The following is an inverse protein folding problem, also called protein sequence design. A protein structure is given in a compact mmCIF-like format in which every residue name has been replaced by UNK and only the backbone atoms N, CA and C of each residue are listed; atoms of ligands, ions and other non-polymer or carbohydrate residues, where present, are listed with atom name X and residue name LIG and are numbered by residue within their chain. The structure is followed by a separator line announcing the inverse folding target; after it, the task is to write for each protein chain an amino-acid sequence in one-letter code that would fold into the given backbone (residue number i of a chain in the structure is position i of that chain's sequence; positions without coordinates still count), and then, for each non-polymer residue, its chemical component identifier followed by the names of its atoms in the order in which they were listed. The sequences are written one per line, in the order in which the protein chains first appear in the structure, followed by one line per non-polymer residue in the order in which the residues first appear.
data_IF_123911966481
#
_entry.id   IF_123911966481
#
_cell.length_a   1.000
_cell.length_b   1.000
_cell.length_c   1.000
_cell.angle_alpha   90.00
_cell.angle_beta   90.00
_cell.angle_gamma   90.00
#
_symmetry.space_group_name_H-M   'P 1'
#
loop_
_entity.id
_entity.type
_entity.pdbx_description
1 polymer ?
#
# COMPACT_ATOMS: atom_id res chain seq x y z
N UNK A 1 11.87 -12.04 -1.18
CA UNK A 1 11.58 -10.41 -1.34
C UNK A 1 10.22 -10.03 -2.72
N UNK A 2 9.16 -9.94 -1.66
CA UNK A 2 7.79 -10.52 -2.42
C UNK A 2 7.01 -9.23 -2.14
N UNK A 3 6.99 -8.11 -1.54
CA UNK A 3 6.75 -7.30 -1.57
C UNK A 3 7.16 -5.65 -2.41
N UNK A 4 6.00 -5.18 -2.68
CA UNK A 4 6.48 -3.55 -3.32
C UNK A 4 5.50 -2.60 -2.63
N UNK A 5 5.89 -1.77 -2.07
CA UNK A 5 5.67 -0.47 -1.25
C UNK A 5 4.89 0.30 -2.39
N UNK A 6 4.11 0.23 -2.65
CA UNK A 6 3.23 1.90 -3.02
C UNK A 6 3.06 2.79 -2.21
N UNK A 7 2.70 3.69 -2.83
CA UNK A 7 2.39 5.05 -1.69
C UNK A 7 0.92 5.93 -1.53
N UNK A 8 -0.08 4.92 -1.86
CA UNK A 8 -1.29 5.51 -2.07
C UNK A 8 -2.24 5.97 -2.54
N UNK A 9 -1.35 6.44 -3.71
CA UNK A 9 -2.23 7.60 -4.73
C UNK A 9 -2.44 6.66 -6.20
N UNK A 10 -2.86 5.67 -6.44
CA UNK A 10 -3.23 4.61 -6.89
C UNK A 10 -4.61 4.78 -7.11
N UNK A 11 -5.12 5.24 -8.27
CA UNK A 11 -6.79 5.60 -8.13
C UNK A 11 -7.76 3.97 -8.11
N UNK A 12 -7.04 2.99 -8.76
CA UNK A 12 -8.06 1.83 -9.06
C UNK A 12 -6.56 0.47 -9.38
N UNK A 13 -7.13 -0.40 -8.67
CA UNK A 13 -5.87 -1.98 -8.74
C UNK A 13 -6.03 -2.16 -10.39
N UNK A 14 -4.85 -3.00 -10.61
CA UNK A 14 -3.83 -3.12 -11.91
C UNK A 14 -3.56 -4.82 -11.83
N UNK A 15 -3.91 -5.29 -12.81
CA UNK A 15 -3.31 -7.22 -12.92
C UNK A 15 -2.13 -6.77 -13.89
N UNK A 16 -1.08 -7.80 -13.95
CA UNK A 16 0.17 -7.66 -14.52
C UNK A 16 0.82 -6.58 -14.79
N UNK A 17 0.80 -5.51 -13.79
CA UNK A 17 1.84 -4.68 -13.59
C UNK A 17 3.43 -5.19 -13.78
N UNK A 18 3.59 -4.87 -14.87
CA UNK A 18 5.73 -5.28 -14.48
C UNK A 18 6.35 -3.99 -14.33
N UNK A 19 7.31 -4.60 -13.40
CA UNK A 19 8.10 -3.86 -12.65
C UNK A 19 9.68 -4.52 -12.85
N UNK A 20 10.34 -3.30 -13.37
CA UNK A 20 11.68 -3.63 -13.83
C UNK A 20 12.44 -3.42 -12.73
N UNK A 21 13.21 -4.60 -12.33
CA UNK A 21 13.78 -4.86 -10.50
C UNK A 21 15.32 -5.01 -11.04
N UNK A 22 16.22 -3.79 -10.02
CA UNK A 22 17.72 -3.83 -10.77
C UNK A 22 18.26 -3.57 -9.51
N UNK A 23 19.50 -4.71 -9.02
CA UNK A 23 20.32 -4.70 -7.77
C UNK A 23 22.00 -5.26 -8.38
N UNK A 24 22.23 -3.90 -8.25
CA UNK A 24 23.42 -4.38 -9.09
C UNK A 24 24.06 -4.64 -10.32
N UNK A 25 24.13 -5.94 -10.61
CA UNK A 25 24.47 -5.89 -12.09
C UNK A 25 23.45 -7.35 -12.75
N UNK A 26 21.74 -7.39 -11.21
CA UNK A 26 21.25 -8.02 -11.64
C UNK A 26 20.06 -7.20 -12.32
N UNK A 27 19.13 -7.72 -13.13
CA UNK A 27 18.31 -7.33 -14.08
C UNK A 27 17.13 -8.10 -13.97
N UNK A 28 15.42 -7.61 -13.68
CA UNK A 28 14.35 -8.57 -14.10
C UNK A 28 13.29 -8.03 -14.31
N UNK A 29 12.32 -8.10 -15.31
CA UNK A 29 11.04 -7.94 -14.97
C UNK A 29 10.14 -9.08 -13.98
N UNK A 30 9.25 -8.33 -13.25
CA UNK A 30 8.41 -8.90 -12.15
C UNK A 30 7.54 -8.52 -12.63
N UNK A 31 6.47 -9.24 -12.59
CA UNK A 31 4.96 -9.56 -12.91
C UNK A 31 4.38 -9.39 -11.40
N UNK A 32 3.50 -8.37 -10.91
CA UNK A 32 3.03 -8.12 -9.90
C UNK A 32 1.33 -7.49 -9.90
N UNK A 33 0.60 -7.78 -8.90
CA UNK A 33 -0.45 -7.30 -8.97
C UNK A 33 -0.76 -6.13 -7.70
N UNK A 34 -1.25 -4.95 -7.96
CA UNK A 34 -1.76 -3.65 -7.83
C UNK A 34 -3.13 -3.84 -7.00
N UNK A 35 -3.59 -3.99 -5.85
CA UNK A 35 -4.35 -4.03 -5.22
C UNK A 35 -4.46 -2.41 -4.72
N UNK A 36 -6.21 -2.10 -4.94
CA UNK A 36 -6.86 -0.67 -4.38
C UNK A 36 -8.08 -0.98 -3.86
N UNK A 37 -8.27 -0.59 -2.45
CA UNK A 37 -9.59 -0.83 -1.63
C UNK A 37 -10.68 0.02 -2.59
N UNK A 38 -11.87 -0.80 -2.37
CA UNK A 38 -13.19 0.38 -2.72
C UNK A 38 -13.51 0.88 -1.72
N UNK A 39 -14.15 2.03 -2.26
CA UNK A 39 -14.42 3.14 -1.04
C UNK A 39 -15.76 3.61 -1.52
N UNK A 40 -16.59 3.89 -0.21
CA UNK A 40 -16.09 3.93 1.31
C UNK A 40 -15.71 2.72 1.42
N UNK A 41 -14.76 2.31 2.56
CA UNK A 41 -14.20 1.10 3.41
C UNK A 41 -15.39 0.87 3.96
N UNK A 42 -15.94 -0.21 4.55
CA UNK A 42 -16.41 -0.95 5.64
C UNK A 42 -16.16 -0.91 6.55
N UNK A 43 -16.06 -0.57 7.57
CA UNK A 43 -15.16 -1.65 8.62
C UNK A 43 -16.04 -1.86 10.03
N UNK A 44 -16.14 -3.82 10.12
CA UNK A 44 -16.65 -3.80 11.36
C UNK A 44 -15.54 -3.68 12.13
N UNK A 45 -16.10 -3.47 13.27
CA UNK A 45 -15.40 -3.40 14.67
C UNK A 45 -16.02 -4.22 15.54
N UNK A 46 -14.94 -5.38 16.33
CA UNK A 46 -15.43 -6.76 17.33
C UNK A 46 -16.24 -5.93 18.39
N UNK A 47 -15.21 -5.16 19.07
CA UNK A 47 -15.33 -4.66 20.34
C UNK A 47 -15.91 -3.03 20.31
N UNK A 48 -16.97 -3.17 20.90
CA UNK A 48 -18.24 -2.11 21.31
C UNK A 48 -17.77 -0.69 21.76
N UNK A 49 -16.72 -1.01 22.54
CA UNK A 49 -16.09 -0.11 23.83
C UNK A 49 -15.15 0.46 23.52
N UNK A 50 -14.32 -0.36 21.88
CA UNK A 50 -13.50 0.51 21.47
C UNK A 50 -13.98 1.94 20.26
N UNK A 51 -12.97 2.93 20.37
CA UNK A 51 -13.56 4.14 19.99
C UNK A 51 -12.88 4.42 18.26
N UNK A 52 -13.19 4.64 17.25
CA UNK A 52 -12.28 4.32 16.20
C UNK A 52 -11.76 6.00 16.40
N UNK A 53 -10.43 6.06 16.10
CA UNK A 53 -9.41 7.10 16.00
C UNK A 53 -9.67 7.87 14.31
N UNK A 54 -10.53 8.79 14.65
CA UNK A 54 -10.76 9.38 13.49
C UNK A 54 -9.25 10.67 12.95
N UNK A 55 -8.87 10.86 12.14
CA UNK A 55 -7.99 11.90 11.39
C UNK A 55 -6.56 11.30 12.23
N UNK A 56 -6.56 9.61 12.02
CA UNK A 56 -4.89 9.78 12.67
C UNK A 56 -3.70 9.93 11.72
N UNK A 57 -2.71 10.97 12.20
CA UNK A 57 -1.69 10.82 11.41
C UNK A 57 -0.28 10.55 11.87
N UNK A 58 0.35 10.28 10.50
CA UNK A 58 1.65 8.93 11.09
C UNK A 58 2.51 10.80 11.23
N UNK A 59 3.49 10.06 12.35
CA UNK A 59 4.38 11.40 12.95
C UNK A 59 5.54 11.25 11.09
N UNK A 60 5.54 12.61 10.83
CA UNK A 60 6.32 12.66 9.66
C UNK A 60 7.98 12.81 10.15
N UNK A 61 9.06 12.15 10.61
CA UNK A 61 10.05 12.22 10.72
C UNK A 61 10.45 13.30 9.95
N UNK A 62 11.03 14.26 10.38
CA UNK A 62 11.59 15.50 9.50
C UNK A 62 13.14 14.75 9.88
N UNK A 63 13.87 14.36 8.71
CA UNK A 63 14.85 14.10 8.39
C UNK A 63 15.63 15.82 8.15
N UNK A 64 16.26 16.33 9.32
CA UNK A 64 17.00 17.46 9.38
C UNK A 64 18.26 16.76 8.37
#
# INVERSE_FOLDING_TARGET
CDFVYVNGKETQGRLRTLVNFTYSYLSAQLEMKVWFPRLPLDIEVSDTELSQIKSWRIPIMSTK
#
